data_IF_743462035505
#
_entry.id   IF_743462035505
#
_cell.length_a   1.000
_cell.length_b   1.000
_cell.length_c   1.000
_cell.angle_alpha   90.00
_cell.angle_beta   90.00
_cell.angle_gamma   90.00
#
_symmetry.space_group_name_H-M   'P 1'
#
loop_
_entity.id
_entity.type
_entity.pdbx_description
1 polymer ?
#
# COMPACT_ATOMS: atom_id res chain seq x y z
N UNK A 1 35.61 -8.72 9.44
CA UNK A 1 36.42 -10.08 8.83
C UNK A 1 35.45 -10.67 7.90
N UNK A 2 35.89 -11.60 6.92
CA UNK A 2 34.98 -12.32 5.85
C UNK A 2 33.24 -12.25 6.38
N UNK A 3 33.62 -13.16 7.73
CA UNK A 3 32.03 -13.04 8.49
C UNK A 3 31.21 -12.06 8.82
N UNK A 4 32.15 -10.93 8.95
CA UNK A 4 30.95 -9.66 9.23
C UNK A 4 30.33 -9.13 7.85
N UNK A 5 31.52 -9.56 6.85
CA UNK A 5 30.93 -8.55 5.02
C UNK A 5 29.62 -9.78 4.90
N UNK A 6 29.81 -11.35 5.18
CA UNK A 6 28.85 -11.87 5.24
C UNK A 6 27.53 -11.50 5.70
N UNK A 7 27.26 -11.23 7.04
CA UNK A 7 26.41 -10.69 8.08
C UNK A 7 26.23 -9.48 7.54
N UNK A 8 26.57 -8.67 6.93
CA UNK A 8 26.16 -7.55 6.05
C UNK A 8 25.17 -7.85 4.98
N UNK A 9 25.84 -8.76 4.32
CA UNK A 9 25.18 -9.24 3.19
C UNK A 9 23.83 -9.67 3.75
N UNK A 10 23.59 -10.63 4.29
CA UNK A 10 22.32 -11.45 5.31
C UNK A 10 21.30 -10.23 4.95
N UNK A 11 21.94 -9.06 6.31
CA UNK A 11 20.82 -8.30 6.27
C UNK A 11 20.35 -7.37 4.94
N UNK A 12 21.27 -7.19 4.34
CA UNK A 12 20.76 -6.58 2.91
C UNK A 12 19.76 -7.90 2.65
N UNK A 13 19.99 -8.56 2.16
CA UNK A 13 19.14 -9.38 1.56
C UNK A 13 17.64 -9.29 2.40
N UNK A 14 17.62 -9.21 3.43
CA UNK A 14 16.71 -9.15 4.50
C UNK A 14 16.00 -7.60 4.39
N UNK A 15 16.66 -6.60 4.09
CA UNK A 15 16.31 -5.53 4.31
C UNK A 15 15.20 -5.04 2.58
N UNK A 16 15.88 -6.00 1.48
CA UNK A 16 15.64 -5.96 0.41
C UNK A 16 14.05 -6.43 -0.22
N UNK A 17 13.95 -7.40 1.22
CA UNK A 17 12.83 -8.20 0.97
C UNK A 17 11.55 -7.20 2.01
N UNK A 18 12.06 -6.28 3.01
CA UNK A 18 11.40 -5.76 3.95
C UNK A 18 10.88 -3.91 3.00
N UNK A 19 11.74 -3.81 2.45
CA UNK A 19 11.68 -2.92 1.51
C UNK A 19 10.50 -2.83 -0.05
N UNK A 20 10.71 -3.82 -0.65
CA UNK A 20 9.43 -4.89 -1.41
C UNK A 20 8.26 -4.81 -0.40
N UNK A 21 8.30 -5.39 0.71
CA UNK A 21 7.21 -5.44 1.57
C UNK A 21 6.43 -4.36 1.79
N UNK A 22 7.11 -3.33 2.20
CA UNK A 22 6.89 -2.24 2.92
C UNK A 22 5.71 -1.76 1.67
N UNK A 23 6.84 -1.00 0.58
CA UNK A 23 6.42 -0.59 -0.39
C UNK A 23 5.06 -1.33 -1.13
N UNK A 24 4.87 -2.35 -1.54
CA UNK A 24 3.82 -3.02 -2.40
C UNK A 24 2.60 -3.35 -0.77
N UNK A 25 2.76 -3.21 0.02
CA UNK A 25 1.87 -3.83 0.84
C UNK A 25 1.81 -2.46 2.06
N UNK A 26 2.56 -2.66 2.95
CA UNK A 26 2.37 -1.88 3.78
C UNK A 26 1.88 -0.22 3.34
N UNK A 27 2.42 0.58 2.79
CA UNK A 27 2.24 1.43 1.76
C UNK A 27 1.27 1.28 0.85
N UNK A 28 1.09 0.97 -0.34
CA UNK A 28 0.33 0.65 -1.45
C UNK A 28 -0.85 0.11 -1.14
N UNK A 29 -0.52 -1.12 -0.69
CA UNK A 29 -2.17 -1.70 -0.90
C UNK A 29 -2.66 -1.42 0.65
N UNK A 30 -2.44 -1.11 1.68
CA UNK A 30 -3.31 -1.08 2.96
C UNK A 30 -3.35 0.56 2.83
N UNK A 31 -3.09 1.44 2.33
CA UNK A 31 -3.34 2.92 2.78
C UNK A 31 -3.83 3.17 0.99
N UNK A 32 -3.13 3.27 0.07
CA UNK A 32 -3.39 3.73 -1.32
C UNK A 32 -4.45 3.40 -1.93
N UNK A 33 -4.56 1.80 -2.08
CA UNK A 33 -5.45 1.15 -2.78
C UNK A 33 -6.59 0.88 -2.31
N UNK A 34 -6.86 0.84 -0.92
CA UNK A 34 -7.98 0.14 0.15
C UNK A 34 -8.55 1.71 0.65
N UNK A 35 -7.86 2.69 0.53
CA UNK A 35 -8.75 3.80 0.87
C UNK A 35 -9.84 4.44 -0.63
N UNK A 36 -8.95 4.19 -1.23
CA UNK A 36 -9.81 4.72 -2.77
C UNK A 36 -11.29 4.53 -2.79
N UNK A 37 -11.77 3.16 -2.53
CA UNK A 37 -13.02 2.67 -2.78
C UNK A 37 -13.96 3.38 -1.58
N UNK A 38 -13.81 3.96 -0.56
CA UNK A 38 -14.30 4.38 0.24
C UNK A 38 -14.38 5.73 -0.23
N UNK A 39 -13.42 6.45 -0.65
CA UNK A 39 -13.62 7.85 -1.36
C UNK A 39 -14.78 7.67 -2.35
N UNK A 40 -14.70 6.89 -3.55
CA UNK A 40 -15.72 6.90 -4.48
C UNK A 40 -17.16 6.77 -3.63
N UNK A 41 -17.08 5.66 -3.05
CA UNK A 41 -18.31 5.11 -2.21
C UNK A 41 -18.90 6.28 -1.55
N UNK A 42 -17.96 7.37 -0.97
CA UNK A 42 -18.59 8.28 -0.13
C UNK A 42 -19.43 9.35 -1.16
N UNK A 43 -18.62 9.67 -2.00
CA UNK A 43 -19.09 10.40 -2.97
C UNK A 43 -20.41 10.07 -4.30
N UNK A 44 -20.23 8.82 -4.51
CA UNK A 44 -21.17 8.34 -5.13
C UNK A 44 -22.52 8.52 -4.16
N UNK A 45 -22.68 7.97 -2.86
CA UNK A 45 -23.99 7.48 -2.29
C UNK A 45 -24.34 8.53 -1.04
N UNK A 46 -23.21 9.39 -0.43
CA UNK A 46 -23.58 10.88 0.62
C UNK A 46 -23.40 12.38 -0.14
N UNK A 47 -24.68 12.94 0.10
CA UNK A 47 -24.87 13.89 -0.46
C UNK A 47 -23.89 14.99 0.21
N UNK A 48 -23.31 15.79 0.14
CA UNK A 48 -22.38 16.90 0.00
C UNK A 48 -22.86 17.53 1.69
N UNK A 49 -24.45 17.49 2.27
CA UNK A 49 -24.93 17.87 2.98
C UNK A 49 -24.63 17.01 4.54
N UNK A 50 -24.83 15.34 3.92
CA UNK A 50 -24.74 14.63 4.87
C UNK A 50 -23.63 14.43 6.06
N UNK A 51 -23.74 14.16 7.44
CA UNK A 51 -22.86 14.40 8.23
C UNK A 51 -21.76 13.49 8.02
N UNK A 52 -22.29 12.19 8.07
CA UNK A 52 -20.98 11.32 7.40
C UNK A 52 -20.42 11.71 6.00
N UNK A 53 -20.58 12.51 5.22
CA UNK A 53 -19.68 12.73 4.10
C UNK A 53 -18.98 13.97 4.56
N UNK A 54 -18.89 14.92 5.41
CA UNK A 54 -18.41 15.76 5.83
C UNK A 54 -17.56 15.76 6.84
N UNK A 55 -17.77 14.25 7.47
CA UNK A 55 -17.11 14.11 8.38
C UNK A 55 -15.80 12.92 7.93
N UNK A 56 -15.55 12.48 6.86
CA UNK A 56 -14.77 11.81 6.11
C UNK A 56 -13.95 12.89 5.18
N UNK A 57 -14.86 13.07 4.69
CA UNK A 57 -14.56 14.06 3.30
C UNK A 57 -12.93 14.45 3.46
N UNK A 58 -12.49 15.53 4.53
CA UNK A 58 -11.06 15.72 4.83
C UNK A 58 -10.10 14.82 4.76
N UNK A 59 -10.54 13.59 4.98
CA UNK A 59 -9.33 12.46 5.06
C UNK A 59 -8.91 11.55 3.54
N UNK A 60 -10.19 12.33 2.50
CA UNK A 60 -9.94 11.73 1.13
C UNK A 60 -9.10 12.72 0.30
N UNK A 61 -8.76 13.55 0.63
CA UNK A 61 -7.78 14.96 0.21
C UNK A 61 -6.68 14.56 -0.62
N UNK A 62 -6.83 14.57 -2.27
CA UNK A 62 -5.46 13.96 -3.25
C UNK A 62 -5.73 12.34 -3.48
N UNK A 63 -6.19 11.87 -2.81
CA UNK A 63 -6.08 10.35 -2.47
C UNK A 63 -6.27 9.88 -3.75
N UNK A 64 -7.63 10.23 -4.78
CA UNK A 64 -7.81 9.48 -5.64
C UNK A 64 -6.85 10.42 -7.05
N UNK A 65 -6.42 11.65 -6.92
CA UNK A 65 -5.49 12.03 -7.64
C UNK A 65 -4.22 11.30 -7.73
N UNK A 66 -3.77 10.91 -6.37
CA UNK A 66 -2.43 10.34 -6.42
C UNK A 66 -2.37 8.98 -6.71
N UNK A 67 -3.48 8.51 -6.46
CA UNK A 67 -3.46 7.08 -7.07
C UNK A 67 -3.64 6.98 -8.77
N UNK A 68 -4.65 8.23 -9.28
CA UNK A 68 -4.53 8.19 -10.60
C UNK A 68 -3.07 8.10 -11.42
N UNK A 69 -2.00 9.32 -10.79
CA UNK A 69 -1.05 9.10 -10.93
C UNK A 69 0.27 8.20 -10.94
N UNK A 70 -0.13 7.45 -9.79
CA UNK A 70 0.69 6.13 -9.25
C UNK A 70 0.43 5.28 -10.60
N UNK A 71 -1.07 4.80 -10.78
CA UNK A 71 -1.23 3.75 -11.83
C UNK A 71 -0.77 4.46 -13.13
N UNK A 72 -0.47 5.79 -13.21
CA UNK A 72 0.40 6.29 -14.84
C UNK A 72 1.63 5.96 -14.99
N UNK A 73 2.80 6.50 -13.99
CA UNK A 73 4.03 6.60 -13.76
C UNK A 73 4.77 5.66 -12.60
N UNK A 74 3.72 4.84 -11.60
CA UNK A 74 4.78 4.41 -10.35
C UNK A 74 4.67 3.17 -10.66
N UNK A 75 3.00 2.18 -11.32
CA UNK A 75 2.85 1.27 -10.25
C UNK A 75 2.39 0.31 -11.70
N UNK A 76 2.35 1.01 -13.03
CA UNK A 76 2.25 0.69 -14.30
C UNK A 76 3.29 -0.69 -14.81
N UNK A 77 3.13 -1.11 -16.00
CA UNK A 77 4.23 -2.20 -16.46
C UNK A 77 5.17 -0.68 -17.28
N UNK A 78 6.35 -1.41 -16.67
CA UNK A 78 7.47 -0.76 -17.32
C UNK A 78 7.58 1.05 -15.84
N UNK A 79 6.72 1.00 -14.96
CA UNK A 79 7.25 2.23 -14.45
C UNK A 79 7.94 2.13 -13.57
N UNK A 80 8.13 3.21 -12.54
CA UNK A 80 9.33 3.35 -10.99
C UNK A 80 9.67 2.00 -10.65
N UNK A 81 7.95 1.41 -9.76
CA UNK A 81 8.10 0.38 -9.34
C UNK A 81 8.75 -0.68 -10.04
N UNK A 82 8.39 -1.17 -10.74
CA UNK A 82 9.07 -2.67 -11.69
C UNK A 82 10.43 -2.55 -12.07
N UNK A 83 11.03 -1.12 -12.25
CA UNK A 83 12.22 -0.82 -12.34
C UNK A 83 13.16 -0.78 -11.41
N UNK A 84 12.81 -0.11 -10.32
CA UNK A 84 13.80 -0.16 -9.08
C UNK A 84 13.41 -0.94 -7.62
N UNK A 85 12.57 -1.98 -7.90
CA UNK A 85 12.06 -3.36 -6.82
C UNK A 85 12.48 -4.58 -7.35
N UNK A 86 12.73 -5.15 -6.53
CA UNK A 86 13.36 -6.72 -6.48
C UNK A 86 12.53 -7.42 -7.53
N UNK A 87 10.89 -7.79 -7.14
CA UNK A 87 10.08 -8.37 -8.14
C UNK A 87 9.61 -7.52 -9.16
N UNK A 88 9.97 -6.30 -9.89
CA UNK A 88 9.89 -6.20 -11.20
C UNK A 88 8.35 -6.05 -11.51
N UNK A 89 8.24 -6.88 -13.03
CA UNK A 89 7.05 -6.93 -13.19
C UNK A 89 5.66 -7.89 -12.48
N UNK A 90 6.65 -8.36 -11.57
CA UNK A 90 5.74 -9.27 -10.36
C UNK A 90 5.51 -8.44 -8.81
N UNK A 91 5.73 -7.24 -9.20
CA UNK A 91 5.60 -6.42 -7.96
C UNK A 91 3.69 -6.30 -7.93
N UNK A 92 2.96 -6.18 -9.01
CA UNK A 92 1.49 -5.88 -8.48
C UNK A 92 0.98 -6.84 -8.20
N UNK A 93 1.38 -8.04 -8.41
CA UNK A 93 0.69 -9.28 -8.35
C UNK A 93 0.99 -9.66 -7.06
N UNK A 94 2.16 -9.53 -6.77
CA UNK A 94 2.40 -9.49 -4.90
C UNK A 94 1.38 -8.63 -4.05
N UNK A 95 1.36 -7.84 -4.27
CA UNK A 95 0.13 -7.27 -3.65
C UNK A 95 -1.17 -7.69 -4.02
N UNK A 96 -1.45 -8.00 -4.68
CA UNK A 96 -3.17 -8.93 -5.14
C UNK A 96 -3.05 -9.82 -4.30
N UNK A 97 -1.85 -11.03 -4.40
CA UNK A 97 -2.09 -12.03 -3.67
C UNK A 97 -2.00 -11.94 -1.99
N UNK A 98 -1.51 -10.57 -1.64
CA UNK A 98 -1.66 -10.32 -0.11
C UNK A 98 -2.33 -9.78 0.25
N UNK A 99 -3.58 -9.49 -0.53
CA UNK A 99 -4.76 -8.69 -0.39
C UNK A 99 -5.84 -9.84 -0.43
N UNK A 100 -5.75 -11.37 -0.48
CA UNK A 100 -6.56 -12.36 -0.32
C UNK A 100 -6.75 -12.45 1.58
N UNK A 101 -5.84 -11.92 2.42
CA UNK A 101 -5.64 -12.27 3.37
C UNK A 101 -6.29 -10.53 4.38
N UNK A 102 -6.22 -9.71 3.54
CA UNK A 102 -6.35 -8.30 3.77
C UNK A 102 -7.92 -8.20 4.83
N UNK A 103 -8.10 -8.07 6.03
CA UNK A 103 -8.92 -7.98 6.78
C UNK A 103 -9.29 -6.79 7.54
N UNK A 104 -10.61 -5.87 7.02
CA UNK A 104 -10.47 -4.39 7.10
C UNK A 104 -10.35 -4.24 9.00
N UNK A 105 -11.49 -5.42 9.53
CA UNK A 105 -11.62 -5.11 11.09
C UNK A 105 -9.82 -5.29 11.77
N UNK A 106 -9.25 -5.84 10.92
CA UNK A 106 -7.35 -6.18 11.25
C UNK A 106 -6.66 -4.75 11.82
N UNK A 107 -7.22 -4.05 10.83
CA UNK A 107 -6.33 -2.32 10.75
C UNK A 107 -6.83 -1.49 11.68
N UNK A 108 -7.61 -1.62 12.55
CA UNK A 108 -7.81 -1.03 13.26
C UNK A 108 -6.26 -1.26 14.53
N UNK A 109 -5.46 -0.24 15.28
CA UNK A 109 -4.49 -0.40 15.66
C UNK A 109 -4.56 -1.08 17.13
N UNK A 110 -5.64 -1.78 17.74
CA UNK A 110 -5.49 -1.92 18.72
C UNK A 110 -5.55 -3.51 18.40
N UNK A 111 -6.18 -3.99 17.45
CA UNK A 111 -6.54 -5.17 16.94
C UNK A 111 -5.06 -6.10 15.64
N UNK A 112 -4.48 -4.86 15.44
CA UNK A 112 -3.18 -5.27 14.82
C UNK A 112 -2.53 -5.48 15.53
N UNK A 113 -1.78 -4.27 16.99
CA UNK A 113 -1.07 -4.86 17.71
C UNK A 113 -1.21 -6.49 18.95
N UNK A 114 -2.41 -6.80 18.81
CA UNK A 114 -2.73 -8.00 19.46
C UNK A 114 -2.27 -9.03 18.53
N UNK A 115 -2.66 -9.35 17.24
CA UNK A 115 -2.30 -10.24 16.15
C UNK A 115 -1.27 -10.58 15.68
N UNK A 116 -0.32 -9.66 16.26
CA UNK A 116 1.11 -9.97 15.30
C UNK A 116 2.02 -10.62 16.61
#
# INVERSE_FOLDING_TARGET
GVESTIWLLAKAHVVVNDCGYHQLISHWLNTHAVVEPFAIATNRNLSVLHPINKLLYPHYRDTININGLARQSLINAGGFIEQAFLPGKYSMEISSIVYKNWVFTDQALPADLVKR
#
